data_IF_354592597026
#
_entry.id   IF_354592597026
#
_cell.length_a   1.000
_cell.length_b   1.000
_cell.length_c   1.000
_cell.angle_alpha   90.00
_cell.angle_beta   90.00
_cell.angle_gamma   90.00
#
_symmetry.space_group_name_H-M   'P 1'
#
loop_
_entity.id
_entity.type
_entity.pdbx_description
1 polymer ?
#
# COMPACT_ATOMS: atom_id res chain seq x y z
N UNK A 1 7.89 -22.58 -13.29
CA UNK A 1 6.91 -21.43 -14.09
C UNK A 1 7.10 -20.37 -14.39
N UNK A 2 6.58 -19.10 -14.92
CA UNK A 2 6.90 -18.04 -15.65
C UNK A 2 5.51 -17.36 -15.04
N UNK A 3 5.76 -16.10 -15.00
CA UNK A 3 5.10 -14.96 -14.53
C UNK A 3 5.29 -13.77 -14.93
N UNK A 4 4.23 -12.61 -15.08
CA UNK A 4 4.20 -11.59 -15.52
C UNK A 4 5.09 -11.19 -14.67
N UNK A 5 6.25 -9.76 -14.59
CA UNK A 5 6.78 -9.39 -13.46
C UNK A 5 6.01 -8.51 -12.40
N UNK A 6 5.66 -8.58 -11.08
CA UNK A 6 5.04 -8.38 -10.30
C UNK A 6 4.64 -6.55 -10.02
N UNK A 7 3.70 -6.29 -9.69
CA UNK A 7 3.00 -5.23 -9.66
C UNK A 7 2.82 -4.83 -8.51
N UNK A 8 3.57 -4.07 -7.56
CA UNK A 8 3.33 -3.79 -6.04
C UNK A 8 2.44 -2.22 -5.64
N UNK A 9 1.40 -2.20 -5.59
CA UNK A 9 0.83 -1.21 -5.67
C UNK A 9 0.58 -0.38 -3.97
N UNK A 10 1.14 -1.51 -3.58
CA UNK A 10 0.84 -1.05 -1.44
C UNK A 10 2.12 -0.96 -0.87
N UNK A 11 2.85 -0.29 -0.50
CA UNK A 11 4.67 -0.18 0.17
C UNK A 11 4.78 1.28 0.25
N UNK A 12 5.31 1.10 1.64
CA UNK A 12 6.23 2.54 2.22
C UNK A 12 7.27 2.86 1.81
N UNK A 13 8.11 1.73 1.49
CA UNK A 13 9.79 1.39 1.44
C UNK A 13 9.99 0.24 1.71
N UNK A 14 11.57 -0.09 1.76
CA UNK A 14 12.00 -1.32 2.12
C UNK A 14 13.48 -0.86 1.50
N UNK A 15 14.68 -1.70 1.92
CA UNK A 15 15.79 -1.46 1.87
C UNK A 15 16.49 -0.18 2.69
N UNK A 16 15.56 -0.01 3.58
CA UNK A 16 16.32 1.54 4.50
C UNK A 16 15.60 2.93 3.82
N UNK A 17 15.02 2.23 2.98
CA UNK A 17 14.36 3.84 2.09
C UNK A 17 12.77 4.07 2.80
N UNK A 18 12.58 5.28 2.93
CA UNK A 18 10.85 5.63 3.65
C UNK A 18 10.52 6.78 2.31
N UNK A 19 9.56 6.35 1.65
CA UNK A 19 9.07 7.47 0.67
C UNK A 19 8.54 8.60 0.99
N UNK A 20 8.21 9.07 2.02
CA UNK A 20 7.89 10.27 2.70
C UNK A 20 8.92 10.79 3.15
N UNK A 21 10.09 10.68 2.87
CA UNK A 21 11.43 11.12 3.34
C UNK A 21 12.99 11.01 2.50
N UNK A 22 12.29 10.03 1.48
CA UNK A 22 13.30 9.69 0.55
C UNK A 22 14.13 10.81 0.04
N UNK A 23 15.42 10.65 -0.60
CA UNK A 23 15.59 11.52 -1.82
C UNK A 23 16.02 11.01 -3.48
N UNK A 24 15.84 11.52 -4.42
CA UNK A 24 15.83 11.12 -6.18
C UNK A 24 17.05 9.63 -5.73
N UNK A 25 17.70 9.69 -5.59
CA UNK A 25 19.04 8.75 -5.18
C UNK A 25 18.11 7.54 -4.32
N UNK A 26 17.83 7.64 -3.39
CA UNK A 26 17.22 6.53 -2.41
C UNK A 26 16.33 6.16 -3.48
N UNK A 27 15.03 6.76 -3.93
CA UNK A 27 13.89 5.99 -4.76
C UNK A 27 14.81 5.20 -5.80
N UNK A 28 15.49 5.92 -6.15
CA UNK A 28 16.43 5.36 -7.95
C UNK A 28 16.99 3.74 -7.39
N UNK A 29 18.33 3.63 -6.27
CA UNK A 29 18.35 2.91 -5.36
C UNK A 29 17.40 1.66 -5.24
N UNK A 30 16.36 2.28 -4.49
CA UNK A 30 15.06 1.03 -4.00
C UNK A 30 14.49 0.63 -5.69
N UNK A 31 14.26 0.93 -6.37
CA UNK A 31 13.23 0.86 -7.80
C UNK A 31 14.82 -0.24 -8.69
N UNK A 32 15.76 0.04 -8.25
CA UNK A 32 16.66 -0.91 -8.95
C UNK A 32 16.65 -1.94 -7.80
N UNK A 33 16.75 -2.12 -6.71
CA UNK A 33 17.01 -3.69 -6.21
C UNK A 33 15.87 -3.98 -5.55
N UNK A 34 14.41 -3.62 -6.14
CA UNK A 34 12.70 -4.49 -5.96
C UNK A 34 13.21 -5.11 -7.56
N UNK A 35 13.75 -4.71 -8.25
CA UNK A 35 13.48 -4.93 -9.68
C UNK A 35 13.77 -6.58 -9.26
N UNK A 36 15.34 -6.83 -8.83
CA UNK A 36 15.86 -8.01 -8.29
C UNK A 36 15.08 -9.34 -7.53
N UNK A 37 13.98 -8.82 -7.31
CA UNK A 37 12.49 -9.46 -6.35
C UNK A 37 11.77 -9.89 -7.36
N UNK A 38 11.71 -9.50 -8.37
CA UNK A 38 11.00 -9.54 -9.34
C UNK A 38 9.79 -8.78 -9.39
N UNK A 39 9.96 -7.82 -8.68
CA UNK A 39 8.82 -6.69 -8.39
C UNK A 39 9.27 -5.65 -9.37
N UNK A 40 8.71 -5.41 -11.34
CA UNK A 40 8.82 -4.16 -11.95
C UNK A 40 7.97 -3.26 -12.15
N UNK A 41 7.08 -3.37 -11.68
CA UNK A 41 6.23 -2.13 -11.42
C UNK A 41 5.44 -1.32 -9.99
N UNK A 42 6.03 -0.59 -9.60
CA UNK A 42 5.91 0.53 -8.13
C UNK A 42 4.66 1.48 -8.19
N UNK A 43 4.32 1.64 -6.94
CA UNK A 43 3.76 2.76 -6.91
C UNK A 43 3.70 3.16 -5.11
N UNK A 44 5.24 4.01 -5.10
CA UNK A 44 5.60 4.56 -3.97
C UNK A 44 4.08 5.08 -3.19
N UNK A 45 4.07 4.10 -2.16
CA UNK A 45 2.93 4.87 -0.64
C UNK A 45 3.32 5.93 0.07
N UNK A 46 3.01 6.82 -0.29
CA UNK A 46 3.01 7.82 1.01
C UNK A 46 1.80 7.61 2.67
N UNK A 47 2.76 7.71 3.53
CA UNK A 47 1.09 7.57 4.84
C UNK A 47 1.32 9.07 4.82
N UNK A 48 0.03 9.67 5.65
CA UNK A 48 -0.21 10.55 6.79
C UNK A 48 1.36 11.27 6.90
N UNK A 49 1.01 12.91 6.96
CA UNK A 49 2.27 13.77 6.72
C UNK A 49 1.44 14.97 6.83
N UNK A 50 2.52 16.28 7.17
CA UNK A 50 2.27 17.53 6.59
C UNK A 50 1.49 17.19 5.22
N UNK A 51 1.00 18.54 4.44
CA UNK A 51 0.83 18.86 3.51
C UNK A 51 2.74 19.38 2.39
N UNK A 52 3.31 19.98 3.87
CA UNK A 52 4.08 20.31 2.89
C UNK A 52 5.64 18.86 2.73
N UNK A 53 5.39 18.09 3.78
CA UNK A 53 5.90 16.77 3.25
C UNK A 53 5.85 16.00 2.04
N UNK A 54 4.26 15.64 1.87
CA UNK A 54 3.85 15.10 1.19
C UNK A 54 4.28 15.56 -0.49
N UNK A 55 4.20 17.06 -0.60
CA UNK A 55 4.18 17.52 -1.60
C UNK A 55 5.57 17.53 -2.08
N UNK A 56 6.50 17.67 -1.11
CA UNK A 56 8.34 17.58 -1.19
C UNK A 56 8.18 16.08 -1.85
N UNK A 57 7.68 14.90 -1.03
CA UNK A 57 7.76 13.46 -1.39
C UNK A 57 7.63 13.15 -2.84
N UNK A 58 6.35 13.53 -3.28
CA UNK A 58 5.83 13.85 -4.47
C UNK A 58 6.68 14.12 -5.25
N UNK A 59 7.39 15.29 -5.41
CA UNK A 59 8.51 16.34 -6.55
C UNK A 59 9.24 15.05 -6.25
N UNK A 60 10.30 14.54 -5.06
CA UNK A 60 11.51 13.65 -5.12
C UNK A 60 11.12 12.45 -5.92
N UNK A 61 9.39 11.65 -5.88
CA UNK A 61 8.90 10.69 -6.63
C UNK A 61 9.25 10.84 -7.99
N UNK A 62 8.60 11.47 -8.35
CA UNK A 62 8.30 12.39 -10.34
C UNK A 62 9.57 13.23 -10.47
N UNK A 63 10.58 13.25 -9.78
CA UNK A 63 12.03 13.52 -10.16
C UNK A 63 12.49 12.23 -10.46
N UNK A 64 12.81 11.34 -9.54
CA UNK A 64 13.20 9.92 -9.81
C UNK A 64 12.39 8.66 -11.20
N UNK A 65 10.76 8.98 -11.47
CA UNK A 65 10.41 8.52 -12.18
C UNK A 65 10.99 9.28 -13.60
N UNK A 66 11.31 10.05 -13.88
CA UNK A 66 12.31 11.11 -15.14
C UNK A 66 13.63 10.91 -15.17
N UNK A 67 14.29 10.20 -14.11
CA UNK A 67 15.57 10.11 -14.11
C UNK A 67 16.07 8.16 -14.33
N UNK A 68 14.83 7.07 -13.99
CA UNK A 68 14.82 5.89 -14.03
C UNK A 68 15.28 4.90 -15.39
N UNK A 69 15.87 4.15 -15.00
CA UNK A 69 16.44 3.24 -16.15
C UNK A 69 15.94 2.39 -16.40
N UNK A 70 15.82 1.55 -17.42
CA UNK A 70 15.33 0.07 -17.93
C UNK A 70 15.66 -0.81 -17.13
N UNK A 71 16.86 -0.66 -16.09
CA UNK A 71 17.12 -2.00 -15.13
C UNK A 71 16.74 -1.58 -13.61
N UNK A 72 15.62 -0.60 -13.79
CA UNK A 72 14.95 -0.45 -12.52
C UNK A 72 13.51 -0.98 -12.53
N UNK A 73 12.86 -0.85 -11.19
CA UNK A 73 11.37 -1.11 -11.07
C UNK A 73 10.40 -0.27 -11.98
N UNK A 74 9.59 0.59 -12.45
CA UNK A 74 8.42 1.18 -13.19
C UNK A 74 7.78 2.03 -12.01
N UNK A 75 8.42 2.86 -11.78
CA UNK A 75 7.89 4.02 -10.74
C UNK A 75 6.49 4.61 -11.80
N UNK A 76 4.73 3.25 -11.51
CA UNK A 76 4.02 3.45 -12.46
C UNK A 76 2.92 5.10 -11.82
N UNK A 77 3.15 5.72 -10.53
CA UNK A 77 2.35 6.39 -10.13
C UNK A 77 2.69 6.33 -8.71
N UNK A 78 2.02 7.16 -7.89
CA UNK A 78 2.01 7.44 -6.08
C UNK A 78 0.52 6.82 -5.62
N UNK A 79 0.27 5.79 -4.41
CA UNK A 79 -0.58 5.75 -3.87
C UNK A 79 -0.27 6.80 -2.69
N UNK A 80 -1.07 7.73 -2.31
CA UNK A 80 -1.94 8.48 -1.32
C UNK A 80 -2.41 7.70 -0.36
N UNK A 81 -1.78 6.89 0.78
CA UNK A 81 -2.55 6.79 2.18
C UNK A 81 -2.74 7.50 3.10
N UNK A 82 -3.99 7.94 3.34
CA UNK A 82 -4.21 8.79 5.10
C UNK A 82 -4.06 10.47 4.13
N UNK A 83 -4.03 11.25 5.46
CA UNK A 83 -4.68 12.49 5.38
C UNK A 83 -6.01 12.44 5.24
N UNK A 84 -7.22 11.33 4.20
CA UNK A 84 -8.31 11.56 4.61
C UNK A 84 -8.96 10.11 5.25
N UNK A 85 -8.42 9.70 6.28
CA UNK A 85 -8.43 8.91 7.06
C UNK A 85 -9.31 9.15 8.63
N UNK A 86 -10.21 8.23 9.15
CA UNK A 86 -11.22 7.98 10.31
C UNK A 86 -9.99 7.96 11.65
N UNK A 87 -10.22 8.74 12.51
CA UNK A 87 -9.20 8.77 13.74
C UNK A 87 -9.53 7.83 14.55
N UNK A 88 -10.38 6.72 14.53
CA UNK A 88 -10.84 5.59 14.93
C UNK A 88 -10.48 4.77 14.60
N UNK A 89 -9.81 4.57 13.83
CA UNK A 89 -8.78 3.60 12.56
C UNK A 89 -7.71 4.12 11.77
N UNK A 90 -6.91 4.76 12.75
CA UNK A 90 -5.84 5.56 12.61
C UNK A 90 -4.62 4.78 12.36
N UNK A 91 -4.43 3.72 12.97
CA UNK A 91 -3.41 2.81 13.18
C UNK A 91 -1.94 3.65 13.13
N UNK A 92 -0.76 3.46 12.65
CA UNK A 92 0.15 4.21 13.32
C UNK A 92 0.30 5.59 12.47
N UNK A 93 -0.46 5.99 11.94
CA UNK A 93 -0.59 7.34 11.13
C UNK A 93 -1.09 8.55 12.17
N UNK A 94 0.00 9.94 11.77
CA UNK A 94 -0.43 10.65 13.20
C UNK A 94 -1.60 11.17 12.79
N UNK A 95 -2.47 11.60 13.79
CA UNK A 95 -3.79 12.21 13.44
C UNK A 95 -3.96 13.66 13.55
N UNK A 96 -2.65 14.44 13.85
CA UNK A 96 -2.17 15.57 13.82
C UNK A 96 -2.13 16.54 12.64
N UNK A 97 -2.03 15.32 11.34
CA UNK A 97 -2.06 15.87 10.39
C UNK A 97 -3.32 15.08 9.24
N UNK A 98 -4.72 14.59 9.52
CA UNK A 98 -5.50 14.26 8.94
C UNK A 98 -6.46 15.57 8.58
N UNK A 99 -7.12 15.66 7.50
CA UNK A 99 -7.84 16.85 7.21
C UNK A 99 -9.12 15.67 6.46
N UNK A 100 -10.51 16.73 6.58
CA UNK A 100 -12.00 15.76 5.81
C UNK A 100 -11.44 15.47 4.32
N UNK A 101 -12.10 14.44 4.23
CA UNK A 101 -11.80 14.48 2.45
C UNK A 101 -12.58 15.04 1.81
N UNK A 102 -12.13 16.30 1.72
CA UNK A 102 -13.01 17.28 0.85
C UNK A 102 -12.00 17.43 -0.55
N UNK A 103 -12.62 18.05 -1.72
CA UNK A 103 -12.13 18.63 -2.70
C UNK A 103 -10.89 19.28 -2.34
N UNK A 104 -11.61 20.45 -1.48
CA UNK A 104 -10.19 22.08 -1.61
C UNK A 104 -9.57 21.09 -0.49
N UNK A 105 -9.23 20.46 0.20
CA UNK A 105 -8.54 19.54 1.08
C UNK A 105 -7.76 19.13 -0.30
N UNK A 106 -7.78 17.94 -0.35
CA UNK A 106 -7.41 17.22 -1.85
C UNK A 106 -6.16 18.18 -2.57
N UNK A 107 -6.88 19.51 -2.64
CA UNK A 107 -6.04 20.02 -3.58
C UNK A 107 -5.05 20.49 -3.36
N UNK A 108 -5.06 20.54 -1.68
CA UNK A 108 -3.84 21.22 -1.01
C UNK A 108 -2.33 20.03 -1.72
N UNK A 109 -2.54 18.45 -1.93
CA UNK A 109 -1.67 17.52 -2.01
C UNK A 109 -1.65 16.96 -3.81
N UNK A 110 -2.77 17.76 -4.25
CA UNK A 110 -2.95 17.57 -5.64
C UNK A 110 -2.51 17.37 -6.89
N UNK A 111 -1.71 15.82 -7.27
CA UNK A 111 -0.86 15.46 -8.09
C UNK A 111 -1.33 15.04 -9.17
N UNK A 112 -1.15 14.95 -10.91
CA UNK A 112 -1.76 14.58 -11.90
C UNK A 112 -1.03 12.68 -11.55
N UNK A 113 0.05 12.25 -10.99
CA UNK A 113 0.86 11.33 -10.68
C UNK A 113 0.65 10.85 -9.17
N UNK A 114 -0.82 11.04 -8.65
CA UNK A 114 -1.14 9.97 -7.82
C UNK A 114 -2.81 9.02 -8.45
N UNK A 115 -2.22 7.89 -8.20
CA UNK A 115 -3.29 7.32 -9.07
C UNK A 115 -3.78 6.60 -8.06
N UNK A 116 -3.33 6.49 -7.18
CA UNK A 116 -4.18 5.52 -5.90
C UNK A 116 -4.45 6.39 -5.08
N UNK A 117 -5.99 6.87 -4.10
CA UNK A 117 -6.16 7.38 -3.18
C UNK A 117 -6.88 6.45 -1.83
N UNK A 118 -6.26 6.28 -0.43
CA UNK A 118 -7.10 5.34 0.65
C UNK A 118 -7.67 6.75 1.18
N UNK A 119 -9.35 5.96 1.34
CA UNK A 119 -9.59 7.41 2.54
C UNK A 119 -10.75 6.91 3.22
N UNK A 120 -11.45 7.59 3.98
CA UNK A 120 -12.50 6.73 5.09
C UNK A 120 -13.86 7.49 4.64
N UNK A 121 -14.52 6.53 3.59
CA UNK A 121 -15.93 6.95 2.86
C UNK A 121 -16.87 7.43 3.44
N UNK A 122 -16.99 7.32 4.45
CA UNK A 122 -18.19 7.53 5.56
C UNK A 122 -17.76 9.07 6.34
N UNK A 123 -16.52 9.69 5.94
CA UNK A 123 -16.22 10.89 6.72
C UNK A 123 -16.58 11.86 5.03
N UNK A 124 -16.99 11.43 4.19
CA UNK A 124 -17.26 12.40 2.99
C UNK A 124 -18.25 12.81 2.84
N UNK A 125 -18.28 14.10 2.72
CA UNK A 125 -20.06 14.86 2.45
C UNK A 125 -20.75 14.34 1.84
N UNK A 126 -22.13 13.17 2.34
CA UNK A 126 -22.69 12.73 1.91
C UNK A 126 -23.88 13.49 1.11
N UNK A 127 -23.90 13.78 -0.46
CA UNK A 127 -24.96 15.00 -1.26
C UNK A 127 -26.19 14.01 -0.78
N UNK A 128 -27.18 14.17 0.18
CA UNK A 128 -28.17 13.78 0.38
C UNK A 128 -29.33 13.83 -0.92
N UNK A 129 -29.66 13.10 -1.73
CA UNK A 129 -31.30 13.93 -2.25
C UNK A 129 -32.12 14.19 -2.00
N UNK A 130 -32.37 14.67 -0.91
CA UNK A 130 -33.56 15.17 -0.03
C UNK A 130 -33.42 16.24 0.64
N UNK A 131 -33.58 17.40 0.38
CA UNK A 131 -34.21 18.39 1.01
C UNK A 131 -34.03 19.46 2.11
N UNK A 132 -33.61 20.72 1.69
CA UNK A 132 -33.11 21.75 2.40
C UNK A 132 -31.65 22.05 2.90
N UNK A 133 -30.75 22.20 1.69
CA UNK A 133 -29.36 22.94 1.65
C UNK A 133 -29.42 24.02 2.00
N UNK A 134 -28.31 24.40 2.84
CA UNK A 134 -28.19 25.69 3.03
C UNK A 134 -27.32 26.27 1.39
N UNK A 135 -27.35 27.28 1.24
CA UNK A 135 -27.06 27.53 -0.14
C UNK A 135 -25.22 27.58 -0.01
N UNK A 136 -24.63 27.24 0.39
CA UNK A 136 -23.06 27.11 0.96
C UNK A 136 -22.59 25.11 0.43
N UNK A 137 -23.47 24.46 1.00
CA UNK A 137 -23.30 23.34 0.84
C UNK A 137 -23.96 22.33 -0.51
N UNK A 138 -24.47 23.15 -1.17
CA UNK A 138 -24.72 22.56 -2.79
C UNK A 138 -23.92 22.70 -3.86
N UNK A 139 -22.31 22.89 -2.98
CA UNK A 139 -21.41 22.85 -3.89
C UNK A 139 -20.35 21.95 -3.77
N UNK A 140 -20.67 21.19 -2.79
CA UNK A 140 -19.39 20.50 -2.25
C UNK A 140 -19.32 19.16 -2.91
N UNK A 141 -18.70 19.29 -4.24
CA UNK A 141 -18.16 17.75 -4.98
C UNK A 141 -17.76 16.86 -4.08
N UNK A 142 -18.38 15.32 -4.14
CA UNK A 142 -18.08 14.25 -3.50
C UNK A 142 -16.30 14.27 -4.05
N UNK A 143 -15.18 13.71 -3.04
CA UNK A 143 -13.97 14.01 -3.27
C UNK A 143 -14.24 12.08 -3.96
N UNK A 144 -14.71 11.86 -3.88
CA UNK A 144 -14.50 10.03 -4.06
C UNK A 144 -15.01 9.93 -5.79
N UNK A 145 -16.01 11.22 -6.05
CA UNK A 145 -16.44 11.19 -7.47
C UNK A 145 -15.74 11.93 -8.25
N UNK A 146 -15.50 12.69 -7.87
CA UNK A 146 -14.12 13.81 -8.45
C UNK A 146 -13.01 13.21 -8.37
N UNK A 147 -11.94 12.35 -7.78
CA UNK A 147 -10.98 11.57 -7.77
C UNK A 147 -11.16 10.40 -8.93
N UNK A 148 -12.58 9.38 -8.66
CA UNK A 148 -12.86 8.94 -10.05
C UNK A 148 -13.01 9.19 -11.54
N UNK A 149 -13.92 10.45 -11.90
CA UNK A 149 -13.74 11.31 -12.58
C UNK A 149 -12.51 11.60 -13.27
N UNK A 150 -11.26 11.83 -12.49
CA UNK A 150 -10.01 12.25 -13.11
C UNK A 150 -9.03 10.78 -13.30
N UNK A 151 -9.80 9.75 -12.81
CA UNK A 151 -9.23 8.01 -13.12
C UNK A 151 -8.26 7.46 -12.15
N UNK A 152 -8.35 8.43 -10.70
CA UNK A 152 -8.16 8.05 -9.90
C UNK A 152 -8.08 6.73 -8.84
N UNK A 153 -7.84 5.98 -8.91
CA UNK A 153 -8.47 5.03 -7.67
C UNK A 153 -8.64 5.21 -6.53
N UNK A 154 -10.09 5.16 -5.82
CA UNK A 154 -10.19 5.57 -4.65
C UNK A 154 -10.23 3.99 -4.14
N UNK A 155 -10.06 3.94 -2.81
CA UNK A 155 -10.12 2.75 -2.18
C UNK A 155 -10.12 3.22 -0.78
N UNK A 156 -11.70 2.36 -0.02
CA UNK A 156 -11.80 2.63 1.58
C UNK A 156 -10.75 1.58 2.09
N UNK A 157 -10.31 2.28 3.15
CA UNK A 157 -9.81 2.29 4.41
C UNK A 157 -8.99 3.45 5.54
N UNK A 158 -8.39 2.40 6.64
CA UNK A 158 -8.84 3.12 7.43
C UNK A 158 -10.16 3.89 8.19
N UNK A 159 -11.15 3.07 7.92
CA UNK A 159 -12.74 3.68 8.19
C UNK A 159 -13.27 2.68 8.73
N UNK A 160 -14.47 2.80 8.93
CA UNK A 160 -15.63 2.02 9.93
C UNK A 160 -17.00 2.06 8.85
N UNK A 161 -16.91 2.75 7.76
CA UNK A 161 -18.47 2.08 7.45
C UNK A 161 -18.73 1.46 6.35
N UNK A 162 -19.66 0.74 5.97
CA UNK A 162 -19.75 -0.37 5.30
C UNK A 162 -20.18 0.21 3.87
N UNK A 163 -20.46 1.13 4.17
CA UNK A 163 -20.69 1.92 2.08
C UNK A 163 -19.83 2.25 1.52
N UNK A 164 -19.44 1.40 0.45
CA UNK A 164 -18.43 1.45 -0.76
C UNK A 164 -18.51 1.74 -2.03
N UNK A 165 -19.63 3.09 -2.19
CA UNK A 165 -20.40 3.51 -3.24
C UNK A 165 -19.48 4.55 -3.69
N UNK A 166 -18.67 4.24 -5.17
CA UNK A 166 -17.59 4.74 -5.61
C UNK A 166 -16.73 4.42 -5.52
N UNK A 167 -16.02 3.68 -4.39
CA UNK A 167 -14.74 3.19 -4.06
C UNK A 167 -14.52 2.18 -5.30
N UNK A 168 -13.10 1.91 -6.16
CA UNK A 168 -12.72 0.59 -6.79
C UNK A 168 -12.16 -0.64 -5.88
N UNK A 169 -11.96 -0.27 -4.51
CA UNK A 169 -11.30 -1.44 -4.08
C UNK A 169 -11.34 -0.88 -2.73
N UNK A 170 -10.69 -1.76 -1.58
CA UNK A 170 -10.32 -1.68 0.01
C UNK A 170 -8.99 -1.69 0.01
N UNK A 171 -8.53 -1.03 0.99
CA UNK A 171 -7.31 -1.25 0.71
C UNK A 171 -6.56 -2.41 2.49
N UNK A 172 -5.83 -2.97 2.43
CA UNK A 172 -5.56 -3.87 3.28
C UNK A 172 -6.48 -4.46 4.10
N UNK A 173 -7.21 -5.04 3.61
CA UNK A 173 -8.93 -5.78 3.98
C UNK A 173 -8.40 -6.07 5.87
N UNK A 174 -8.89 -6.45 6.17
CA UNK A 174 -9.52 -6.29 8.00
C UNK A 174 -8.35 -5.10 8.60
N UNK A 175 -7.31 -4.86 8.51
CA UNK A 175 -6.49 -3.65 8.77
C UNK A 175 -7.44 -2.66 8.90
N UNK A 176 -7.10 -1.72 9.92
CA UNK A 176 -7.28 -0.67 10.69
C UNK A 176 -8.78 -0.41 9.66
N UNK A 177 -10.05 -1.22 9.65
CA UNK A 177 -11.10 -1.26 9.57
C UNK A 177 -11.91 -1.72 10.29
N UNK A 178 -13.41 -1.52 10.05
CA UNK A 178 -14.30 -2.56 10.54
C UNK A 178 -14.49 -3.66 10.17
N UNK A 179 -14.79 -4.65 11.11
CA UNK A 179 -14.76 -6.58 10.66
C UNK A 179 -15.61 -6.60 9.89
N UNK A 180 -15.69 -8.30 9.77
CA UNK A 180 -16.92 -8.66 10.05
C UNK A 180 -17.93 -8.90 11.06
N UNK A 181 -19.21 -8.02 10.64
CA UNK A 181 -20.27 -8.60 11.55
C UNK A 181 -22.08 -8.45 11.25
N UNK A 182 -22.40 -9.59 12.03
CA UNK A 182 -23.52 -9.69 11.55
C UNK A 182 -24.65 -9.25 11.92
N UNK A 183 -24.94 -7.89 12.30
CA UNK A 183 -25.48 -6.90 11.85
C UNK A 183 -24.79 -5.74 11.66
N UNK A 184 -25.52 -4.78 11.03
CA UNK A 184 -25.09 -3.53 10.64
C UNK A 184 -24.33 -3.50 8.94
N UNK A 185 -23.54 -2.24 8.47
CA UNK A 185 -23.11 -2.86 7.45
C UNK A 185 -21.68 -2.45 7.62
N UNK A 186 -20.56 -3.37 7.56
CA UNK A 186 -19.05 -3.04 8.01
C UNK A 186 -18.22 -3.03 6.70
N UNK A 187 -17.08 -2.60 6.81
CA UNK A 187 -16.05 -2.23 5.85
C UNK A 187 -15.69 -3.58 5.00
N UNK A 188 -15.33 -4.16 5.67
CA UNK A 188 -14.84 -6.04 5.79
C UNK A 188 -15.85 -6.73 4.96
N UNK A 189 -16.77 -6.57 5.59
CA UNK A 189 -17.82 -7.23 4.92
C UNK A 189 -18.70 -6.48 3.84
N UNK A 190 -18.72 -5.87 3.21
CA UNK A 190 -19.17 -4.99 2.47
C UNK A 190 -18.15 -5.47 0.87
N UNK A 191 -16.67 -5.11 1.73
CA UNK A 191 -15.80 -5.67 0.59
C UNK A 191 -15.80 -7.06 0.29
N UNK A 192 -16.13 -8.02 1.12
CA UNK A 192 -16.08 -9.63 0.92
C UNK A 192 -17.25 -9.87 0.11
N UNK A 193 -18.33 -9.10 0.08
CA UNK A 193 -19.57 -9.85 -0.70
C UNK A 193 -19.63 -8.56 -1.59
N UNK A 194 -19.05 -7.97 -2.34
CA UNK A 194 -19.40 -6.99 -3.63
C UNK A 194 -18.31 -7.28 -4.16
N UNK A 195 -19.01 -8.57 -4.91
CA UNK A 195 -17.99 -9.08 -6.33
C UNK A 195 -17.60 -8.51 -7.51
N UNK A 196 -17.58 -6.82 -7.79
CA UNK A 196 -16.93 -5.47 -8.09
C UNK A 196 -15.63 -4.69 -7.58
N UNK A 197 -15.64 -5.01 -5.77
CA UNK A 197 -14.56 -4.36 -5.15
C UNK A 197 -13.61 -4.95 -5.40
N UNK A 198 -12.41 -4.44 -5.72
CA UNK A 198 -10.92 -5.23 -5.59
C UNK A 198 -10.43 -5.04 -4.15
N UNK A 199 -9.81 -6.20 -3.50
CA UNK A 199 -9.31 -6.27 -2.40
C UNK A 199 -7.94 -6.37 -2.50
N UNK A 200 -7.30 -5.82 -1.78
CA UNK A 200 -5.88 -5.72 -0.78
C UNK A 200 -5.47 -6.31 0.00
N UNK A 201 -4.82 -7.47 0.22
CA UNK A 201 -4.19 -8.35 1.14
C UNK A 201 -3.18 -8.69 1.48
N UNK A 202 -2.76 -8.38 2.81
CA UNK A 202 -1.47 -8.55 3.35
C UNK A 202 -1.37 -9.86 3.91
N UNK A 203 -0.90 -10.84 2.51
CA UNK A 203 -0.86 -12.36 2.97
C UNK A 203 0.53 -13.05 3.65
N UNK A 204 0.92 -12.21 4.65
CA UNK A 204 1.58 -12.20 5.56
C UNK A 204 1.91 -13.15 6.61
N UNK A 205 0.54 -13.49 6.99
CA UNK A 205 0.53 -14.23 8.21
C UNK A 205 0.21 -14.05 9.65
N UNK A 206 0.56 -12.63 10.05
CA UNK A 206 0.81 -11.86 10.51
C UNK A 206 -0.16 -10.58 10.63
N UNK A 207 -0.33 -9.80 9.67
CA UNK A 207 -1.79 -8.85 9.53
C UNK A 207 -2.55 -10.01 9.31
N UNK A 208 -3.23 -10.81 8.97
CA UNK A 208 -4.12 -10.96 8.73
C UNK A 208 -3.72 -13.02 9.04
N UNK A 209 -5.13 -12.95 10.02
CA UNK A 209 -4.43 -14.94 10.02
C UNK A 209 -4.63 -15.76 8.89
N UNK A 210 -4.57 -17.00 8.94
CA UNK A 210 -4.91 -17.97 7.71
C UNK A 210 -6.14 -18.47 7.97
N UNK A 211 -6.61 -18.45 8.14
CA UNK A 211 -8.64 -18.46 8.86
C UNK A 211 -9.46 -17.13 8.14
N UNK A 212 -8.87 -15.99 8.15
CA UNK A 212 -9.20 -14.85 7.88
C UNK A 212 -8.99 -15.03 6.24
N UNK A 213 -7.48 -15.68 6.12
CA UNK A 213 -6.85 -15.23 4.75
C UNK A 213 -8.15 -16.18 3.61
N UNK A 214 -8.38 -17.76 4.43
CA UNK A 214 -9.05 -19.03 3.60
C UNK A 214 -10.74 -18.14 3.47
N UNK A 215 -10.93 -17.39 4.14
CA UNK A 215 -12.39 -16.58 4.01
C UNK A 215 -12.29 -15.80 2.79
N UNK A 216 -10.90 -15.01 3.05
CA UNK A 216 -11.09 -13.96 1.83
C UNK A 216 -11.52 -14.63 0.63
N UNK A 217 -10.12 -15.87 -0.11
CA UNK A 217 -10.03 -16.67 -1.00
C UNK A 217 -11.65 -17.37 -1.31
N UNK A 218 -12.31 -17.56 0.24
CA UNK A 218 -13.58 -18.31 -0.66
C UNK A 218 -14.85 -17.45 -0.85
N UNK A 219 -14.65 -16.42 -0.64
CA UNK A 219 -15.82 -14.97 -0.43
C UNK A 219 -15.67 -14.24 -2.25
N UNK A 220 -14.24 -14.01 -1.98
CA UNK A 220 -13.91 -12.90 -3.32
C UNK A 220 -14.05 -13.90 -4.67
N UNK A 221 -14.01 -13.40 -5.61
CA UNK A 221 -13.35 -13.69 -6.66
C UNK A 221 -12.31 -13.76 -6.82
N UNK A 222 -11.60 -14.71 -7.28
CA UNK A 222 -9.73 -14.45 -7.64
C UNK A 222 -9.19 -13.19 -8.48
N UNK A 223 -9.81 -12.45 -9.29
CA UNK A 223 -9.34 -11.68 -10.03
C UNK A 223 -9.68 -10.52 -9.60
N UNK A 224 -10.38 -10.47 -8.44
CA UNK A 224 -10.60 -8.84 -7.04
C UNK A 224 -9.89 -9.10 -6.08
N UNK A 225 -8.47 -10.17 -5.93
CA UNK A 225 -7.47 -10.20 -4.88
C UNK A 225 -6.47 -9.83 -5.28
N UNK A 226 -5.82 -8.36 -4.88
CA UNK A 226 -4.87 -8.05 -4.82
C UNK A 226 -3.58 -8.07 -3.69
N UNK A 227 -2.59 -9.29 -3.88
CA UNK A 227 -1.47 -9.12 -2.99
C UNK A 227 -0.99 -7.75 -2.79
N UNK A 228 -0.74 -7.18 -1.62
CA UNK A 228 0.25 -6.11 -1.49
C UNK A 228 1.42 -6.61 -0.57
N UNK A 229 2.14 -5.74 -0.14
CA UNK A 229 3.24 -6.14 0.81
C UNK A 229 2.77 -5.01 2.02
N UNK A 230 2.55 -3.88 1.65
CA UNK A 230 2.46 -2.61 2.85
C UNK A 230 3.66 -2.75 3.72
N UNK A 231 4.84 -2.95 2.95
CA UNK A 231 6.36 -3.16 3.48
C UNK A 231 6.97 -1.96 4.42
N UNK A 232 7.43 -1.56 4.90
CA UNK A 232 8.68 -0.99 5.52
C UNK A 232 9.72 -0.62 5.49
N UNK A 233 10.40 0.63 5.37
CA UNK A 233 11.94 0.74 5.18
C UNK A 233 12.54 0.15 5.99
N UNK A 234 12.60 -0.91 6.76
CA UNK A 234 12.89 -1.75 7.67
C UNK A 234 13.01 -3.22 6.81
N UNK A 235 12.52 -3.30 5.94
CA UNK A 235 12.10 -4.80 5.02
C UNK A 235 13.44 -5.36 4.35
N UNK A 236 14.29 -6.41 4.49
CA UNK A 236 15.31 -7.00 3.28
C UNK A 236 16.44 -5.36 3.91
N UNK A 237 16.03 -4.49 4.75
CA UNK A 237 17.65 -3.85 5.41
C UNK A 237 18.54 -4.67 6.26
N UNK A 238 19.64 -4.23 5.51
CA UNK A 238 21.02 -4.98 6.28
C UNK A 238 21.98 -3.93 6.25
N UNK A 239 22.04 -3.41 7.22
CA UNK A 239 22.86 -1.93 8.09
C UNK A 239 24.56 -2.55 7.77
N UNK A 240 24.91 -3.83 7.51
CA UNK A 240 26.30 -4.18 6.94
C UNK A 240 26.73 -4.52 5.24
N UNK A 241 25.63 -4.25 4.58
CA UNK A 241 25.53 -4.26 3.14
C UNK A 241 25.58 -2.88 2.18
N UNK A 242 25.83 -1.96 3.09
CA UNK A 242 25.95 -0.14 2.81
C UNK A 242 27.34 -0.13 3.04
N UNK A 243 27.94 0.71 2.24
CA UNK A 243 29.39 1.17 2.24
C UNK A 243 28.89 2.57 2.79
N UNK A 244 29.46 3.00 4.12
CA UNK A 244 29.08 4.27 4.80
C UNK A 244 28.72 5.11 3.74
N UNK A 245 29.07 6.08 2.25
CA UNK A 245 28.67 6.21 1.39
C UNK A 245 27.32 6.09 0.90
N UNK A 246 26.54 5.10 0.84
CA UNK A 246 25.60 4.89 1.21
C UNK A 246 24.80 5.26 1.62
N UNK A 247 24.90 4.78 2.95
CA UNK A 247 24.41 5.32 4.38
C UNK A 247 23.31 6.40 4.66
N UNK A 248 24.58 7.54 3.94
CA UNK A 248 24.69 9.02 4.15
C UNK A 248 22.91 9.43 3.02
N UNK A 249 22.88 8.54 1.92
CA UNK A 249 22.32 9.16 0.95
C UNK A 249 21.42 8.45 1.36
N UNK A 250 21.05 7.31 2.03
CA UNK A 250 19.85 6.51 2.81
C UNK A 250 19.00 7.22 3.68
N UNK A 251 19.58 8.57 3.89
CA UNK A 251 19.22 9.10 5.53
C UNK A 251 17.59 10.09 5.74
N UNK A 252 17.04 9.27 4.86
CA UNK A 252 15.45 9.34 5.35
C UNK A 252 15.28 8.37 6.33
N UNK A 253 15.95 7.04 6.62
CA UNK A 253 15.28 6.58 8.01
C UNK A 253 16.36 6.25 8.81
N UNK A 254 16.15 7.41 10.27
CA UNK A 254 17.06 6.80 11.19
C UNK A 254 16.94 5.61 11.89
N UNK A 255 17.18 4.87 11.16
CA UNK A 255 17.31 3.33 11.10
C UNK A 255 18.74 2.94 12.51
N UNK A 256 18.59 2.74 13.21
CA UNK A 256 19.61 2.55 14.14
C UNK A 256 19.50 1.41 14.57
N UNK A 257 21.05 0.99 14.45
CA UNK A 257 21.86 -0.28 14.41
C UNK A 257 21.93 -0.51 16.08
N UNK A 258 21.08 -1.57 16.48
CA UNK A 258 20.96 -1.73 17.94
C UNK A 258 21.71 -3.44 17.96
N UNK A 259 23.28 -3.19 18.37
CA UNK A 259 23.40 -4.45 18.20
C UNK A 259 22.88 -6.17 18.37
N UNK A 260 23.85 -7.08 17.90
CA UNK A 260 23.79 -8.41 18.03
C UNK A 260 22.59 -9.10 18.61
N UNK A 261 21.10 -9.02 18.88
CA UNK A 261 20.32 -9.69 19.35
C UNK A 261 18.88 -8.72 19.77
N UNK A 262 19.33 -7.06 19.13
CA UNK A 262 18.55 -6.19 19.73
C UNK A 262 17.27 -5.48 18.99
N UNK A 263 16.13 -5.34 18.80
CA UNK A 263 15.18 -4.87 18.18
C UNK A 263 15.54 -3.54 17.22
N UNK A 264 15.46 -3.14 15.36
CA UNK A 264 16.11 -2.10 15.28
C UNK A 264 14.91 -1.40 15.57
N UNK A 265 15.10 0.27 15.93
CA UNK A 265 14.60 1.33 15.94
C UNK A 265 14.46 1.99 15.09
N UNK A 266 13.39 2.28 14.04
CA UNK A 266 12.99 3.68 13.70
C UNK A 266 12.24 4.33 13.92
N UNK A 267 11.79 5.75 12.72
CA UNK A 267 11.00 6.55 12.86
C UNK A 267 10.19 6.50 11.48
N UNK A 268 8.83 5.93 11.21
CA UNK A 268 7.86 5.84 10.89
C UNK A 268 6.65 6.74 10.71
N UNK A 269 5.81 7.49 10.52
CA UNK A 269 4.71 8.59 10.54
C UNK A 269 5.00 9.09 11.54
N UNK A 270 5.78 9.57 11.78
CA UNK A 270 6.28 10.37 13.51
C UNK A 270 5.64 9.28 14.80
N UNK A 271 6.31 8.42 14.45
CA UNK A 271 6.22 7.22 15.55
C UNK A 271 7.08 6.52 15.64
N UNK A 272 7.97 6.16 16.64
CA UNK A 272 8.97 5.34 16.99
C UNK A 272 8.23 3.78 16.38
N UNK A 273 8.99 3.34 15.58
CA UNK A 273 8.70 1.59 15.38
C UNK A 273 9.86 0.55 15.49
N UNK A 274 9.30 -0.36 16.53
CA UNK A 274 10.36 -1.51 16.41
C UNK A 274 10.00 -2.97 15.92
N UNK A 275 11.09 -3.32 15.40
CA UNK A 275 11.27 -3.97 14.26
C UNK A 275 12.07 -5.43 15.19
N UNK A 276 11.52 -6.49 15.56
CA UNK A 276 11.90 -7.67 16.04
C UNK A 276 12.65 -8.78 15.47
N UNK A 277 12.51 -8.48 14.12
CA UNK A 277 13.10 -9.66 13.12
C UNK A 277 11.69 -10.06 12.49
N UNK A 278 10.30 -10.33 12.85
CA UNK A 278 9.41 -10.75 12.46
C UNK A 278 8.38 -9.83 12.13
N UNK A 279 7.86 -9.08 13.29
CA UNK A 279 7.46 -7.37 12.86
C UNK A 279 7.38 -6.36 13.64
N UNK A 280 7.25 -5.39 12.85
CA UNK A 280 7.38 -4.08 13.17
C UNK A 280 6.41 -3.26 13.73
N UNK A 281 6.80 -2.67 15.04
CA UNK A 281 5.13 -2.65 16.03
C UNK A 281 5.19 -0.98 16.75
N UNK A 282 4.74 -0.05 17.13
CA UNK A 282 4.81 0.97 17.63
C UNK A 282 4.98 0.48 19.12
N UNK A 283 5.30 1.66 20.30
CA UNK A 283 5.62 1.35 21.22
C UNK A 283 4.43 0.00 22.24
N UNK A 284 2.83 0.92 22.03
CA UNK A 284 1.58 0.24 22.07
C UNK A 284 1.76 -1.26 22.03
N UNK A 285 2.40 -1.82 21.26
CA UNK A 285 2.08 -3.08 20.47
C UNK A 285 1.16 -2.97 18.71
N UNK A 286 1.29 -1.92 18.48
CA UNK A 286 0.37 -1.52 17.32
C UNK A 286 1.25 -1.95 15.38
N UNK A 287 0.65 -2.83 14.93
CA UNK A 287 1.64 -3.09 13.79
C UNK A 287 1.32 -2.04 13.00
N UNK A 288 2.49 -2.00 12.61
CA UNK A 288 2.86 -0.80 11.76
C UNK A 288 2.81 -0.87 10.37
N UNK A 289 2.61 -1.86 9.78
CA UNK A 289 3.00 -2.58 8.56
C UNK A 289 3.91 -3.93 8.37
N UNK A 290 4.19 -4.38 7.08
CA UNK A 290 4.88 -5.72 6.89
C UNK A 290 6.24 -5.12 6.61
N UNK A 291 6.82 -6.77 6.76
CA UNK A 291 8.16 -6.56 6.96
C UNK A 291 8.48 -7.69 5.59
N UNK A 292 7.64 -8.15 5.25
CA UNK A 292 7.39 -9.51 4.05
C UNK A 292 6.87 -9.03 2.47
N UNK A 293 8.10 -9.25 1.25
CA UNK A 293 7.50 -9.02 0.15
C UNK A 293 6.79 -9.74 -0.73
N UNK A 294 6.05 -9.26 -1.52
CA UNK A 294 5.04 -10.13 -2.31
C UNK A 294 5.40 -11.76 -2.80
N UNK A 295 6.65 -11.48 -3.50
CA UNK A 295 7.28 -13.37 -3.63
C UNK A 295 7.45 -13.75 -1.99
N UNK A 296 7.82 -13.60 -1.61
CA UNK A 296 7.61 -14.17 -0.15
C UNK A 296 6.42 -14.62 0.35
N UNK A 297 5.25 -13.20 0.22
CA UNK A 297 3.75 -13.84 0.83
C UNK A 297 3.11 -14.81 -0.46
N UNK A 298 3.64 -15.07 -1.59
CA UNK A 298 3.36 -16.09 -3.15
C UNK A 298 3.97 -17.23 -2.51
N UNK A 299 4.99 -17.28 -1.66
CA UNK A 299 5.57 -18.74 -1.18
C UNK A 299 4.77 -19.07 0.02
N UNK A 300 4.39 -18.32 0.54
CA UNK A 300 3.74 -18.65 1.80
C UNK A 300 2.44 -18.97 1.72
N UNK A 301 2.12 -18.30 0.78
CA UNK A 301 0.18 -18.76 0.76
C UNK A 301 0.13 -20.17 -0.28
N UNK A 302 1.20 -20.53 -1.16
CA UNK A 302 1.21 -21.83 -1.19
C UNK A 302 1.38 -22.81 -0.42
N UNK A 303 2.71 -22.36 0.17
CA UNK A 303 2.71 -23.66 1.41
C UNK A 303 1.77 -23.63 2.41
N UNK A 304 1.11 -22.79 3.19
CA UNK A 304 -0.46 -22.65 3.53
C UNK A 304 -1.36 -23.48 3.06
N UNK A 305 -1.85 -23.87 1.65
CA UNK A 305 -2.61 -24.43 0.98
C UNK A 305 -3.66 -23.44 0.65
N UNK A 306 -3.54 -22.32 0.59
CA UNK A 306 -4.66 -20.93 0.68
C UNK A 306 -4.34 -20.89 -0.78
N UNK A 307 -3.30 -20.31 -1.42
CA UNK A 307 -3.36 -20.48 -2.83
C UNK A 307 -3.31 -21.89 -3.38
N UNK A 308 -3.46 -22.92 -4.69
CA UNK A 308 -3.66 -24.32 -4.79
C UNK A 308 -2.68 -24.65 -5.67
N UNK A 309 -2.18 -23.64 -6.59
CA UNK A 309 -1.94 -23.85 -7.61
C UNK A 309 -1.01 -22.33 -8.92
N UNK A 310 -0.77 -22.98 -10.03
CA UNK A 310 0.19 -21.93 -10.44
C UNK A 310 -0.40 -20.90 -11.64
N UNK A 311 -1.68 -21.07 -11.59
CA UNK A 311 -2.59 -20.68 -12.66
C UNK A 311 -3.58 -19.45 -11.79
N UNK A 312 -3.42 -19.39 -10.07
CA UNK A 312 -4.01 -18.83 -9.21
C UNK A 312 -2.87 -17.74 -8.63
N UNK A 313 -1.88 -18.12 -8.69
CA UNK A 313 -0.14 -17.38 -8.66
C UNK A 313 -0.28 -16.62 -9.83
N UNK A 314 -0.37 -17.37 -10.87
CA UNK A 314 -0.44 -16.05 -12.48
C UNK A 314 -1.62 -14.72 -12.26
N UNK A 315 -2.86 -15.21 -11.70
CA UNK A 315 -3.78 -14.87 -11.84
C UNK A 315 -3.58 -13.57 -10.79
N UNK A 316 -3.48 -13.66 -9.30
CA UNK A 316 -3.21 -12.77 -8.50
C UNK A 316 -1.90 -11.60 -8.52
N UNK A 317 -0.84 -12.25 -9.54
CA UNK A 317 0.46 -11.62 -9.99
C UNK A 317 -0.64 -10.18 -11.53
N UNK A 318 -1.38 -10.71 -12.24
CA UNK A 318 -2.27 -10.31 -13.31
C UNK A 318 -3.10 -9.14 -12.76
N UNK A 319 -3.88 -9.54 -11.71
CA UNK A 319 -4.67 -8.99 -11.41
C UNK A 319 -4.66 -7.02 -10.93
N UNK A 320 -3.43 -6.48 -10.39
CA UNK A 320 -2.80 -5.27 -10.63
C UNK A 320 -2.76 -4.82 -12.24
N UNK A 321 -2.06 -5.18 -12.86
CA UNK A 321 -2.06 -4.87 -14.43
C UNK A 321 -3.84 -4.91 -14.88
N UNK A 322 -4.74 -5.66 -14.54
CA UNK A 322 -6.05 -5.35 -14.60
C UNK A 322 -6.89 -4.30 -13.84
N UNK A 323 -6.60 -3.94 -13.07
CA UNK A 323 -6.89 -3.08 -12.22
C UNK A 323 -6.81 -1.49 -12.34
N UNK A 324 -5.13 -1.31 -12.87
CA UNK A 324 -4.89 -0.22 -13.49
C UNK A 324 -4.90 0.29 -14.85
N UNK A 325 -5.08 -0.84 -15.76
CA UNK A 325 -5.13 -1.58 -16.99
C UNK A 325 -3.93 -0.95 -17.87
N UNK A 326 -2.83 -1.73 -17.28
CA UNK A 326 -1.45 -0.94 -17.51
C UNK A 326 -0.82 -2.46 -18.16
N UNK A 327 0.66 -2.32 -18.85
CA UNK A 327 1.53 -3.44 -19.04
C UNK A 327 2.62 -2.91 -19.07
N UNK A 328 3.46 -3.70 -18.32
CA UNK A 328 4.87 -2.60 -18.04
C UNK A 328 6.03 -4.01 -18.69
N UNK A 329 5.29 -5.14 -19.82
CA UNK A 329 6.35 -5.91 -20.29
C UNK A 329 6.69 -7.38 -18.95
N UNK A 330 7.96 -7.89 -19.28
CA UNK A 330 9.14 -8.68 -18.66
C UNK A 330 8.37 -9.88 -18.21
N UNK A 331 9.15 -10.62 -17.51
CA UNK A 331 9.01 -11.88 -16.63
C UNK A 331 9.45 -12.24 -15.37
N UNK A 332 9.40 -12.98 -14.73
CA UNK A 332 9.92 -13.34 -13.69
C UNK A 332 9.36 -15.50 -13.89
N UNK A 333 10.59 -15.89 -13.86
CA UNK A 333 10.92 -17.23 -13.38
C UNK A 333 11.43 -17.95 -12.33
N UNK A 334 10.00 -18.83 -11.96
CA UNK A 334 9.95 -19.15 -10.82
C UNK A 334 10.54 -21.07 -10.69
N UNK A 335 11.34 -21.27 -9.79
CA UNK A 335 11.53 -22.78 -9.62
C UNK A 335 9.92 -23.86 -9.34
N UNK A 336 10.53 -25.00 -8.37
CA UNK A 336 8.97 -25.67 -8.34
C UNK A 336 8.84 -25.19 -6.65
N UNK A 337 9.43 -24.87 -5.75
CA UNK A 337 9.36 -24.15 -4.97
C UNK A 337 9.34 -22.71 -4.22
N UNK A 338 8.68 -21.97 -5.63
CA UNK A 338 8.25 -20.58 -5.47
C UNK A 338 9.95 -19.38 -5.37
N UNK A 339 10.94 -19.94 -5.49
CA UNK A 339 11.71 -18.84 -5.14
C UNK A 339 12.21 -18.18 -6.80
N UNK A 340 12.26 -16.89 -7.07
CA UNK A 340 12.49 -16.42 -8.24
C UNK A 340 14.16 -17.08 -8.64
N UNK A 341 14.11 -17.71 -10.01
CA UNK A 341 15.04 -18.23 -10.10
C UNK A 341 15.78 -17.29 -11.48
N UNK A 342 14.81 -16.29 -12.13
CA UNK A 342 15.72 -15.29 -13.15
C UNK A 342 14.54 -14.66 -13.09
N UNK A 343 14.71 -12.83 -13.11
CA UNK A 343 13.78 -11.39 -13.85
C UNK A 343 14.80 -11.55 -14.80
N UNK A 344 13.45 -11.10 -15.73
CA UNK A 344 13.91 -10.40 -17.00
C UNK A 344 13.06 -9.39 -17.43
N UNK A 345 13.67 -8.29 -17.84
CA UNK A 345 12.88 -6.78 -17.68
C UNK A 345 13.06 -6.26 -19.27
#
# INVERSE_FOLDING_TARGET
>A
MRTKLIIEQHFHGCFGIDFNKATVDGVLFLSKEILKHGIGGIFPTLVTDSVENIKRAISVIKEAKEKQTHDMANILGIHLEGIFINPEKKGIHNPAHFLAPTVENYKLVADDFIKIVTLAPELTPLIRPSGTFSHAEEKAQNLIEYLSGKGVKVQAGHCVGGDLTGCAGVTHLFNAMSGVAHRGETTALSALVDDNIYTEIIGDGIHVSDKALELVFKCKPLEKIILISDSLPCTNYNPHSLSEGKQLLMSGANVRDVGMGEKLEFVFADEKVYYDGIKATSKDGTIAGSTTMIPKIIKRLIKSNIVKNTNDVTQLITNPYNYHNIDIGGSVEWDDDFNIIKVNK
#
